data_IF_314996923360
#
_entry.id   IF_314996923360
#
_cell.length_a   1.000
_cell.length_b   1.000
_cell.length_c   1.000
_cell.angle_alpha   90.00
_cell.angle_beta   90.00
_cell.angle_gamma   90.00
#
_symmetry.space_group_name_H-M   'P 1'
#
loop_
_entity.id
_entity.type
_entity.pdbx_description
1 polymer ?
#
# COMPACT_ATOMS: atom_id res chain seq x y z
N UNK A 1 -0.03 -0.21 -1.58
CA UNK A 1 -0.71 -1.52 -0.87
C UNK A 1 0.98 -2.06 -1.08
N UNK A 2 0.98 -2.69 0.35
CA UNK A 2 2.35 -2.74 0.88
C UNK A 2 2.54 -4.52 1.56
N UNK A 3 3.60 -5.52 1.84
CA UNK A 3 3.45 -6.07 2.71
C UNK A 3 4.16 -5.98 3.50
N UNK A 4 4.41 -6.36 4.90
CA UNK A 4 5.25 -6.46 5.88
C UNK A 4 6.08 -7.16 6.07
N UNK A 5 6.41 -8.64 5.21
CA UNK A 5 7.60 -9.07 4.95
C UNK A 5 7.98 -9.10 3.60
N UNK A 6 8.22 -7.42 3.14
CA UNK A 6 8.43 -7.37 1.93
C UNK A 6 10.13 -7.25 2.16
N UNK A 7 10.76 -7.54 1.69
CA UNK A 7 12.27 -7.18 2.50
C UNK A 7 13.13 -6.78 1.09
N UNK A 8 12.42 -6.61 -0.29
CA UNK A 8 13.24 -5.93 -1.30
C UNK A 8 12.79 -4.44 -1.25
N UNK A 9 11.50 -4.24 -0.79
CA UNK A 9 11.25 -2.82 -0.23
C UNK A 9 10.82 -2.64 0.67
N UNK A 10 11.27 -2.56 1.94
CA UNK A 10 11.04 -2.27 3.46
C UNK A 10 9.86 -1.01 3.66
N UNK A 11 8.89 -1.94 3.80
CA UNK A 11 7.81 -0.44 4.37
C UNK A 11 8.19 0.54 5.00
N UNK A 12 8.97 -0.46 6.66
CA UNK A 12 9.60 0.71 7.33
C UNK A 12 11.15 1.88 6.92
N UNK A 13 10.78 1.24 5.55
CA UNK A 13 11.43 1.96 4.85
C UNK A 13 13.30 1.35 5.48
N UNK A 14 14.34 1.64 4.86
CA UNK A 14 15.65 1.36 4.94
C UNK A 14 16.34 0.85 3.41
N UNK A 15 17.61 0.02 3.66
CA UNK A 15 18.29 -0.63 2.38
C UNK A 15 17.12 -1.55 2.17
N UNK A 16 16.65 -1.73 0.53
CA UNK A 16 16.27 -3.35 0.35
C UNK A 16 17.37 -4.40 0.21
N UNK A 17 16.84 -5.97 -0.04
CA UNK A 17 17.82 -7.14 -0.24
C UNK A 17 17.25 -6.83 -1.97
N UNK A 18 16.61 -6.55 -2.54
CA UNK A 18 15.76 -6.81 -3.93
C UNK A 18 17.39 -6.30 -4.59
N UNK A 19 17.47 -6.49 -5.98
CA UNK A 19 18.67 -6.37 -7.27
C UNK A 19 18.72 -5.51 -6.54
N UNK A 20 18.19 -3.94 -6.95
CA UNK A 20 18.67 -2.34 -6.40
C UNK A 20 19.57 -2.23 -5.60
N UNK A 21 19.06 -2.83 -4.32
CA UNK A 21 19.82 -2.68 -3.36
C UNK A 21 19.88 -1.10 -2.36
N UNK A 22 18.46 -0.85 -2.97
CA UNK A 22 18.50 0.32 -2.77
C UNK A 22 17.83 1.30 -1.46
N UNK A 23 18.26 2.38 -1.25
CA UNK A 23 17.56 2.70 0.00
C UNK A 23 15.78 3.52 -0.11
N UNK A 24 15.18 3.14 0.90
CA UNK A 24 14.01 3.31 0.39
C UNK A 24 12.98 4.13 1.54
N UNK A 25 12.74 5.03 1.72
CA UNK A 25 11.81 5.73 2.78
C UNK A 25 10.98 4.62 3.23
N UNK A 26 10.18 5.23 4.48
CA UNK A 26 9.05 4.62 4.88
C UNK A 26 7.98 4.99 4.42
N UNK A 27 6.89 3.91 4.02
CA UNK A 27 5.68 4.12 3.14
C UNK A 27 5.23 5.12 3.69
N UNK A 28 4.49 5.25 5.49
CA UNK A 28 3.94 6.22 6.41
C UNK A 28 4.34 7.47 5.93
N UNK A 29 5.56 7.88 5.89
CA UNK A 29 6.45 8.85 5.68
C UNK A 29 5.76 9.58 4.23
N UNK A 30 6.00 8.71 3.15
CA UNK A 30 5.83 8.90 2.10
C UNK A 30 4.52 9.57 1.53
N UNK A 31 3.28 8.69 2.61
CA UNK A 31 1.55 8.57 2.26
C UNK A 31 1.35 10.17 3.03
N UNK A 32 2.05 10.38 4.17
CA UNK A 32 2.26 12.19 4.87
C UNK A 32 2.51 12.84 4.04
N UNK A 33 3.24 13.04 3.20
CA UNK A 33 3.72 14.00 2.55
C UNK A 33 2.65 14.14 1.42
N UNK A 34 1.98 13.10 0.84
CA UNK A 34 1.45 13.27 -0.26
C UNK A 34 -0.35 13.59 0.52
N UNK A 35 -0.19 13.06 1.63
CA UNK A 35 -1.22 14.00 2.35
C UNK A 35 -1.66 15.32 2.33
N UNK A 36 -0.30 15.76 3.06
CA UNK A 36 0.22 17.30 3.06
C UNK A 36 -0.01 17.91 1.61
N UNK A 37 0.29 17.27 0.63
CA UNK A 37 0.45 17.89 -0.76
C UNK A 37 -1.63 18.17 -1.41
N UNK A 38 -1.91 16.75 -0.81
CA UNK A 38 -3.23 16.91 -0.91
C UNK A 38 -4.34 18.36 -0.55
N UNK A 39 -3.46 18.91 0.63
CA UNK A 39 -4.13 19.52 2.15
C UNK A 39 -5.00 18.50 2.39
N UNK A 40 -5.23 17.20 3.30
CA UNK A 40 -6.15 16.38 3.46
C UNK A 40 -6.32 16.83 5.26
N UNK A 41 -7.38 17.24 5.78
CA UNK A 41 -7.75 17.84 7.05
C UNK A 41 -8.03 16.93 8.17
N UNK A 42 -7.60 15.58 7.78
CA UNK A 42 -7.57 14.43 8.57
C UNK A 42 -6.49 13.84 8.88
N UNK A 43 -5.80 13.47 10.03
CA UNK A 43 -4.27 12.25 10.32
C UNK A 43 -5.13 10.78 9.40
N UNK A 44 -4.07 10.17 9.02
CA UNK A 44 -4.13 8.72 8.80
C UNK A 44 -5.39 8.52 9.62
N UNK A 45 -6.38 7.44 8.99
CA UNK A 45 -7.79 6.79 9.65
C UNK A 45 -7.58 5.50 9.69
N UNK A 46 -7.33 4.66 10.81
CA UNK A 46 -7.10 3.41 10.82
C UNK A 46 -8.46 2.69 10.24
N UNK A 47 -9.01 2.06 9.10
CA UNK A 47 -10.59 1.37 9.26
C UNK A 47 -10.26 0.27 9.17
N UNK A 48 -9.40 -0.54 9.01
CA UNK A 48 -9.29 -2.46 9.31
C UNK A 48 -7.61 -2.74 9.97
N UNK A 49 -8.36 -3.36 10.99
CA UNK A 49 -7.14 -3.82 11.56
C UNK A 49 -6.99 -5.51 12.15
N UNK A 50 -7.05 -6.37 11.22
CA UNK A 50 -7.69 -7.75 11.43
C UNK A 50 -6.54 -8.56 11.46
N UNK A 51 -6.30 -10.00 11.57
CA UNK A 51 -5.36 -10.64 11.39
C UNK A 51 -4.38 -11.06 10.34
N UNK A 52 -5.22 -10.84 8.82
CA UNK A 52 -4.76 -10.80 7.43
C UNK A 52 -4.29 -9.07 7.15
N UNK A 53 -4.79 -8.34 7.72
CA UNK A 53 -4.30 -7.27 7.28
C UNK A 53 -4.60 -5.77 7.78
N UNK A 54 -3.69 -4.88 7.56
CA UNK A 54 -4.18 -3.57 8.00
C UNK A 54 -4.44 -2.18 7.21
N UNK A 55 -5.36 -1.62 7.79
CA UNK A 55 -5.56 0.13 6.35
C UNK A 55 -6.07 0.93 7.17
N UNK A 56 -5.69 2.10 6.58
CA UNK A 56 -5.42 3.29 6.43
C UNK A 56 -6.32 3.86 5.67
N UNK A 57 -7.18 5.17 6.15
CA UNK A 57 -7.57 6.15 4.77
C UNK A 57 -7.24 7.57 5.13
N UNK A 58 -6.47 8.36 4.45
CA UNK A 58 -6.79 9.97 4.30
C UNK A 58 -8.22 10.05 3.77
N UNK A 59 -8.88 11.36 4.27
CA UNK A 59 -9.74 11.57 3.56
C UNK A 59 -10.06 13.31 3.81
N UNK A 60 -11.46 13.77 3.21
CA UNK A 60 -11.27 15.44 3.72
C UNK A 60 -10.41 16.24 3.10
N UNK A 61 -9.43 16.03 1.78
CA UNK A 61 -8.71 16.07 1.35
C UNK A 61 -9.53 17.26 0.20
N UNK A 62 -8.10 18.13 -0.20
CA UNK A 62 -9.20 19.02 -1.37
C UNK A 62 -9.13 18.24 -2.52
N UNK A 63 -9.89 18.57 -3.63
CA UNK A 63 -10.43 18.07 -4.96
C UNK A 63 -11.39 16.66 -5.04
N UNK A 64 -11.71 16.35 -3.62
CA UNK A 64 -12.21 14.94 -3.32
C UNK A 64 -11.40 13.69 -3.48
N UNK A 65 -9.76 14.15 -2.90
CA UNK A 65 -8.83 13.18 -2.93
C UNK A 65 -9.19 12.31 -1.87
N UNK A 66 -8.68 11.21 -1.88
CA UNK A 66 -8.81 10.10 -0.82
C UNK A 66 -7.61 9.27 -0.93
N UNK A 67 -6.25 8.78 -0.18
CA UNK A 67 -5.26 8.11 0.11
C UNK A 67 -5.78 6.50 0.59
N UNK A 68 -5.60 5.90 0.34
CA UNK A 68 -5.96 4.49 0.86
C UNK A 68 -4.51 3.89 0.94
N UNK A 69 -3.97 2.84 2.25
CA UNK A 69 -2.57 2.63 2.23
C UNK A 69 -3.17 0.79 2.61
N UNK A 70 -2.97 -0.25 2.03
CA UNK A 70 -3.18 -1.64 2.89
C UNK A 70 -1.66 -2.08 2.99
N UNK A 71 -1.74 -2.67 4.05
CA UNK A 71 -0.51 -3.66 4.79
C UNK A 71 -0.65 -5.03 4.75
N UNK A 72 -0.89 -6.14 4.37
CA UNK A 72 -0.85 -7.64 4.33
C UNK A 72 0.23 -8.13 5.69
N UNK A 73 -0.19 -8.93 6.52
CA UNK A 73 0.63 -9.18 7.31
C UNK A 73 1.22 -10.91 6.81
N UNK A 74 1.02 -11.25 5.35
CA UNK A 74 1.45 -12.18 4.55
C UNK A 74 1.78 -11.84 3.70
N UNK A 75 2.38 -12.44 2.59
CA UNK A 75 3.29 -12.22 1.83
C UNK A 75 4.35 -11.73 1.21
N UNK A 76 5.28 -11.86 0.43
CA UNK A 76 6.26 -10.68 0.07
C UNK A 76 6.28 -9.75 -0.63
N UNK A 77 7.57 -9.37 -1.19
CA UNK A 77 7.91 -8.37 -2.74
C UNK A 77 6.59 -9.22 -3.89
N UNK A 78 5.55 -9.30 -4.02
CA UNK A 78 4.38 -9.62 -4.90
C UNK A 78 2.86 -8.66 -4.81
N UNK A 79 2.27 -9.53 -6.01
CA UNK A 79 0.93 -8.44 -6.29
C UNK A 79 0.14 -9.51 -5.64
N UNK A 80 -0.57 -8.74 -4.27
CA UNK A 80 -1.90 -9.53 -3.64
C UNK A 80 -2.47 -10.29 -4.83
N UNK A 81 -3.19 -11.16 -3.98
CA UNK A 81 -3.91 -11.65 -5.02
C UNK A 81 -3.72 -12.34 -6.41
N UNK A 82 -2.80 -12.15 -6.53
CA UNK A 82 -1.42 -12.60 -8.25
C UNK A 82 -0.92 -14.15 -8.05
N UNK A 83 0.06 -14.20 -8.86
CA UNK A 83 0.93 -15.43 -8.87
C UNK A 83 2.17 -14.90 -8.81
N UNK A 84 3.35 -15.52 -8.37
CA UNK A 84 4.71 -15.08 -8.13
C UNK A 84 5.13 -14.61 -9.71
N UNK A 85 5.69 -13.21 -9.34
CA UNK A 85 6.21 -12.50 -10.70
C UNK A 85 7.49 -13.44 -11.42
N UNK A 86 7.96 -14.53 -10.72
CA UNK A 86 9.05 -15.44 -11.66
C UNK A 86 8.92 -16.96 -10.52
N UNK A 87 10.15 -17.64 -10.96
CA UNK A 87 10.05 -18.76 -10.19
C UNK A 87 10.77 -18.59 -9.08
N UNK A 88 11.70 -17.62 -8.79
CA UNK A 88 12.04 -16.99 -7.51
C UNK A 88 11.12 -16.19 -7.09
N UNK A 89 10.34 -15.21 -7.66
CA UNK A 89 9.35 -14.21 -7.05
C UNK A 89 8.66 -14.60 -5.58
N UNK A 90 8.52 -13.91 -4.40
CA UNK A 90 7.76 -13.72 -3.44
C UNK A 90 6.21 -14.53 -3.19
N UNK A 91 6.17 -15.34 -2.89
CA UNK A 91 4.58 -15.83 -2.49
C UNK A 91 3.95 -14.30 -2.66
N UNK A 92 2.58 -14.50 -3.24
CA UNK A 92 1.78 -13.33 -2.90
C UNK A 92 0.64 -13.37 -1.76
N UNK A 93 0.84 -12.46 -1.26
CA UNK A 93 -0.61 -12.33 0.09
C UNK A 93 -1.95 -12.81 -0.67
N UNK A 94 -2.49 -13.43 0.34
CA UNK A 94 -3.48 -14.04 -0.18
C UNK A 94 -4.77 -13.45 0.35
N UNK A 95 -4.73 -12.68 1.54
CA UNK A 95 -5.82 -11.94 2.49
C UNK A 95 -6.33 -11.02 1.56
N UNK A 96 -5.89 -10.33 0.44
CA UNK A 96 -6.38 -9.06 -0.23
C UNK A 96 -6.24 -9.89 -1.97
N UNK A 97 -7.13 -9.24 -2.49
CA UNK A 97 -7.21 -8.80 -3.80
C UNK A 97 -6.84 -7.62 -4.66
N UNK A 98 -5.59 -7.81 -4.51
CA UNK A 98 -5.20 -6.13 -5.33
C UNK A 98 -5.90 -5.39 -6.60
N UNK A 99 -6.59 -6.28 -7.31
CA UNK A 99 -7.21 -5.74 -8.80
C UNK A 99 -8.28 -5.50 -8.28
N UNK A 100 -9.54 -6.25 -7.01
CA UNK A 100 -10.60 -5.59 -6.81
C UNK A 100 -10.35 -4.27 -5.87
N UNK A 101 -9.67 -3.74 -5.17
CA UNK A 101 -9.19 -2.81 -4.56
C UNK A 101 -9.22 -2.04 -5.28
N UNK A 102 -8.13 -1.87 -6.52
CA UNK A 102 -8.08 -1.35 -7.64
C UNK A 102 -9.12 -0.90 -7.93
N UNK A 103 -10.28 -1.78 -8.55
CA UNK A 103 -10.76 -1.36 -9.77
C UNK A 103 -12.09 -1.09 -8.57
N UNK A 104 -12.66 -1.58 -7.06
CA UNK A 104 -13.46 -0.42 -6.58
C UNK A 104 -13.03 0.79 -6.27
N UNK A 105 -11.61 1.52 -5.90
CA UNK A 105 -11.31 2.48 -5.79
C UNK A 105 -11.83 3.31 -6.91
N UNK A 106 -11.30 3.09 -8.53
CA UNK A 106 -11.39 3.95 -9.59
C UNK A 106 -13.06 4.23 -10.12
N UNK A 107 -13.69 3.21 -9.59
CA UNK A 107 -15.00 3.31 -9.19
C UNK A 107 -15.70 4.14 -9.09
N UNK A 108 -15.32 4.83 -7.89
CA UNK A 108 -15.60 6.42 -7.06
C UNK A 108 -15.45 7.48 -7.64
N UNK A 109 -14.21 7.18 -8.91
CA UNK A 109 -13.39 8.49 -9.79
C UNK A 109 -14.12 8.53 -11.21
N UNK A 110 -14.40 9.81 -11.92
CA UNK A 110 -14.64 9.55 -13.27
C UNK A 110 -13.86 11.10 -13.55
N UNK A 111 -12.89 11.09 -15.00
CA UNK A 111 -12.89 12.38 -15.67
C UNK A 111 -13.76 13.12 -15.93
N UNK A 112 -13.54 14.43 -15.95
CA UNK A 112 -14.90 15.23 -16.16
C UNK A 112 -15.30 15.04 -17.65
#
# INVERSE_FOLDING_TARGET
MHSVNDTNVPYKGGYGQGISKAYFAPVDSVLNVWSSINACSTAARTITDNAGYTSWKWSDCLNNVTIWWYLTKDGGHAWPGGSPGSVMGDTPSKVLNANDLLWEFFQQYQLP
#
